data_IF_423590030226
#
_entry.id   IF_423590030226
#
_cell.length_a   1.000
_cell.length_b   1.000
_cell.length_c   1.000
_cell.angle_alpha   90.00
_cell.angle_beta   90.00
_cell.angle_gamma   90.00
#
_symmetry.space_group_name_H-M   'P 1'
#
loop_
_entity.id
_entity.type
_entity.pdbx_description
1 polymer ?
#
# COMPACT_ATOMS: atom_id res chain seq x y z
N UNK A 1 -17.06 1.90 -17.11
CA UNK A 1 -16.49 2.12 -16.28
C UNK A 1 -15.10 1.38 -15.21
N UNK A 2 -13.90 2.17 -15.21
CA UNK A 2 -12.79 0.97 -14.87
C UNK A 2 -12.99 0.48 -13.63
N UNK A 3 -13.05 -0.47 -13.55
CA UNK A 3 -13.29 -1.64 -12.03
C UNK A 3 -11.76 -2.11 -11.75
N UNK A 4 -11.46 -1.92 -10.62
CA UNK A 4 -10.49 -2.51 -9.78
C UNK A 4 -10.66 -3.24 -8.80
N UNK A 5 -9.58 -4.52 -8.57
CA UNK A 5 -10.15 -5.17 -7.46
C UNK A 5 -8.40 -5.23 -6.83
N UNK A 6 -8.73 -5.08 -5.14
CA UNK A 6 -8.12 -4.97 -4.67
C UNK A 6 -8.39 -6.37 -3.40
N UNK A 7 -6.96 -6.41 -2.83
CA UNK A 7 -6.98 -7.53 -1.74
C UNK A 7 -6.56 -6.61 -0.54
N UNK A 8 -7.27 -7.15 0.53
CA UNK A 8 -7.35 -6.75 2.37
C UNK A 8 -6.71 -7.86 2.67
N UNK A 9 -5.37 -8.01 3.09
CA UNK A 9 -5.00 -9.21 3.78
C UNK A 9 -4.55 -9.08 5.22
N UNK A 10 -4.82 -9.58 6.51
CA UNK A 10 -4.39 -9.74 7.66
C UNK A 10 -4.24 -11.28 7.87
N UNK A 11 -2.78 -10.99 8.23
CA UNK A 11 -1.95 -12.41 8.51
C UNK A 11 -2.49 -12.63 9.87
N UNK A 12 -2.76 -13.70 10.94
CA UNK A 12 -3.45 -13.90 11.79
C UNK A 12 -2.23 -13.92 12.53
N UNK A 13 -2.18 -13.79 14.18
CA UNK A 13 -0.50 -14.22 14.58
C UNK A 13 -1.18 -15.51 14.86
N UNK A 14 -0.70 -16.05 14.27
CA UNK A 14 -0.02 -17.58 14.51
C UNK A 14 0.54 -17.80 15.27
N UNK A 15 1.68 -17.24 15.91
CA UNK A 15 2.10 -17.64 17.27
C UNK A 15 1.60 -17.38 18.72
N UNK A 16 1.65 -18.47 19.17
CA UNK A 16 1.54 -18.07 20.91
C UNK A 16 1.83 -17.00 21.05
N UNK A 17 1.56 -16.31 21.90
CA UNK A 17 1.93 -15.51 22.69
C UNK A 17 3.93 -15.35 23.40
N UNK A 18 4.58 -15.48 22.66
CA UNK A 18 6.17 -15.20 23.40
C UNK A 18 5.88 -13.65 23.05
N UNK A 19 6.68 -13.59 24.41
CA UNK A 19 6.82 -11.67 24.45
C UNK A 19 8.18 -11.64 23.93
N UNK A 20 8.08 -11.15 22.99
CA UNK A 20 9.46 -10.51 21.90
C UNK A 20 8.71 -9.47 21.79
N UNK A 21 9.65 -8.14 22.12
CA UNK A 21 9.04 -6.95 21.86
C UNK A 21 8.96 -6.48 20.73
N UNK A 22 8.17 -6.51 19.23
CA UNK A 22 8.00 -6.09 18.40
C UNK A 22 6.65 -6.03 18.36
N UNK A 23 5.77 -5.33 18.72
CA UNK A 23 4.02 -4.95 19.33
C UNK A 23 3.96 -4.39 17.44
N UNK A 24 4.56 -3.79 16.97
CA UNK A 24 3.71 -3.04 15.65
C UNK A 24 3.80 -3.25 14.50
N UNK A 25 4.31 -4.28 13.96
CA UNK A 25 3.85 -4.71 12.81
C UNK A 25 3.03 -5.46 12.53
N UNK A 26 2.34 -6.12 13.56
CA UNK A 26 1.30 -7.12 12.93
C UNK A 26 -0.35 -6.80 13.30
N UNK A 27 -0.74 -5.24 13.45
CA UNK A 27 -1.95 -4.72 13.10
C UNK A 27 -2.18 -4.26 11.96
N UNK A 28 -1.62 -3.35 11.06
CA UNK A 28 -2.03 -2.78 10.37
C UNK A 28 -2.35 -4.27 8.56
N UNK A 29 -3.35 -3.80 8.14
CA UNK A 29 -3.83 -4.59 6.45
C UNK A 29 -2.67 -4.77 5.97
N UNK A 30 -2.93 -5.62 4.93
CA UNK A 30 -1.84 -5.52 4.21
C UNK A 30 -2.33 -5.21 2.79
N UNK A 31 -2.90 -4.37 2.18
CA UNK A 31 -3.76 -4.15 0.95
C UNK A 31 -2.93 -3.27 0.02
N UNK A 32 -3.11 -4.53 -1.44
CA UNK A 32 -2.39 -4.52 -2.45
C UNK A 32 -3.53 -4.53 -3.78
N UNK A 33 -3.51 -3.83 -5.22
CA UNK A 33 -4.20 -3.65 -5.98
C UNK A 33 -3.71 -5.81 -7.12
N UNK A 34 -4.71 -6.02 -7.26
CA UNK A 34 -4.62 -7.53 -7.90
C UNK A 34 -3.95 -7.14 -8.82
N UNK A 35 -2.87 -7.66 -9.50
CA UNK A 35 -2.24 -7.08 -10.60
C UNK A 35 -1.58 -8.50 -11.40
N UNK A 36 -2.47 -8.66 -12.73
CA UNK A 36 -2.23 -10.13 -13.12
C UNK A 36 -2.24 -10.11 -14.61
N UNK A 37 -2.91 -10.83 -15.75
CA UNK A 37 -2.80 -10.79 -17.18
C UNK A 37 -4.10 -10.40 -17.31
N UNK A 38 -5.23 -10.12 -16.53
CA UNK A 38 -6.49 -9.73 -16.88
C UNK A 38 -6.73 -8.23 -15.71
N UNK A 39 -6.35 -8.44 -14.68
CA UNK A 39 -6.04 -6.79 -14.32
C UNK A 39 -4.68 -6.17 -13.59
N UNK A 40 -4.90 -4.87 -13.94
CA UNK A 40 -3.95 -4.02 -14.40
C UNK A 40 -4.26 -3.38 -12.86
N UNK A 41 -3.21 -2.37 -12.18
CA UNK A 41 -2.96 -1.58 -11.15
C UNK A 41 -3.71 -0.03 -11.77
N UNK A 42 -4.60 0.82 -10.87
CA UNK A 42 -4.71 2.09 -11.36
C UNK A 42 -3.78 2.71 -11.73
N UNK A 43 -3.58 3.71 -12.75
CA UNK A 43 -2.52 5.31 -12.79
C UNK A 43 -2.97 6.33 -11.85
N UNK A 44 -2.10 6.07 -10.84
CA UNK A 44 -2.63 7.31 -9.81
C UNK A 44 -0.96 7.37 -9.17
N UNK A 45 -0.76 8.48 -8.76
CA UNK A 45 0.46 9.33 -7.93
C UNK A 45 0.97 8.20 -6.75
N UNK A 46 0.00 7.70 -5.75
CA UNK A 46 0.33 6.86 -4.85
C UNK A 46 0.36 5.50 -5.34
N UNK A 47 0.03 4.67 -6.44
CA UNK A 47 -0.14 3.24 -7.19
C UNK A 47 0.98 3.06 -8.20
N UNK A 48 1.81 2.54 -6.90
CA UNK A 48 2.85 1.47 -8.41
C UNK A 48 2.17 0.26 -9.11
N UNK A 49 3.28 -0.50 -10.27
CA UNK A 49 2.61 -0.61 -11.25
C UNK A 49 2.78 -2.50 -10.95
N UNK A 50 3.09 -2.83 -9.68
CA UNK A 50 3.18 -3.80 -8.78
C UNK A 50 2.01 -4.39 -7.79
N UNK A 51 1.00 -3.18 -8.32
CA UNK A 51 -0.20 -3.01 -7.72
C UNK A 51 0.13 -2.58 -5.66
N UNK A 52 1.01 -2.00 -5.22
CA UNK A 52 1.38 -1.39 -4.01
C UNK A 52 0.97 -0.04 -3.93
N UNK A 53 0.27 0.06 -2.66
CA UNK A 53 -0.27 1.31 -2.31
C UNK A 53 0.35 1.99 -1.61
N UNK A 54 1.05 3.34 -1.50
CA UNK A 54 1.71 3.92 -0.52
C UNK A 54 0.52 5.08 -0.05
N UNK A 55 -0.19 4.44 0.88
CA UNK A 55 -1.10 5.62 1.44
C UNK A 55 -0.56 5.52 3.35
N UNK A 56 -0.42 6.33 3.96
CA UNK A 56 -0.15 6.79 5.47
C UNK A 56 -1.31 6.16 5.95
N UNK A 57 -2.72 5.53 5.64
CA UNK A 57 -3.12 4.84 6.83
C UNK A 57 -3.01 3.77 6.34
N UNK A 58 -2.16 3.00 5.92
CA UNK A 58 -1.46 1.67 5.34
C UNK A 58 -0.13 1.53 6.23
N UNK A 59 0.42 2.43 6.94
CA UNK A 59 1.46 2.52 7.73
C UNK A 59 1.43 3.22 9.26
N UNK A 60 1.81 4.66 9.21
CA UNK A 60 1.91 5.14 10.25
C UNK A 60 0.75 6.07 10.89
N UNK A 61 -0.30 6.17 10.23
CA UNK A 61 -1.38 6.21 10.28
C UNK A 61 -2.09 5.40 10.90
N UNK A 62 -2.10 4.19 10.47
CA UNK A 62 -2.78 3.32 10.69
C UNK A 62 -3.58 3.39 12.29
N UNK A 63 -4.90 3.36 12.53
CA UNK A 63 -5.03 3.57 13.80
C UNK A 63 -6.22 1.50 13.95
N UNK A 64 -6.11 0.79 15.42
CA UNK A 64 -7.20 -0.64 15.18
C UNK A 64 -8.74 0.64 15.18
N UNK A 65 -8.96 1.62 15.05
CA UNK A 65 -9.95 2.11 14.93
C UNK A 65 -10.67 2.60 13.64
N UNK A 66 -9.67 2.40 12.67
CA UNK A 66 -10.13 2.21 10.87
C UNK A 66 -10.02 0.92 10.86
N UNK A 67 -11.42 0.32 10.16
CA UNK A 67 -11.99 -0.68 9.53
C UNK A 67 -11.68 -0.97 7.97
N UNK A 68 -12.11 -2.02 8.00
CA UNK A 68 -11.67 -2.31 6.28
C UNK A 68 -12.78 -1.32 5.68
N UNK A 69 -13.90 -0.96 5.98
CA UNK A 69 -14.68 -0.24 5.24
C UNK A 69 -14.61 1.40 5.17
N UNK A 70 -13.60 1.74 5.79
CA UNK A 70 -12.73 2.85 5.85
C UNK A 70 -11.73 3.14 5.31
N UNK A 71 -11.02 2.06 5.14
CA UNK A 71 -9.92 1.87 3.82
C UNK A 71 -10.64 1.40 2.56
N UNK A 72 -11.34 0.97 2.30
CA UNK A 72 -12.47 0.79 0.66
C UNK A 72 -12.61 2.17 0.90
N UNK A 73 -13.40 3.12 1.38
CA UNK A 73 -14.02 4.46 1.49
C UNK A 73 -12.77 5.47 0.60
N UNK A 74 -11.18 5.52 1.71
CA UNK A 74 -10.07 6.07 1.11
C UNK A 74 -9.81 5.36 -0.04
N UNK A 75 -9.86 4.16 -0.47
CA UNK A 75 -9.18 4.24 -1.70
C UNK A 75 -9.62 4.39 -2.86
N UNK A 76 -11.18 4.30 -2.28
CA UNK A 76 -12.14 5.74 -3.48
C UNK A 76 -12.19 6.67 -3.78
N UNK A 77 -12.32 7.18 -2.43
CA UNK A 77 -11.70 8.37 -2.64
C UNK A 77 -10.44 8.84 -3.46
N UNK A 78 -9.58 8.15 -2.98
CA UNK A 78 -8.10 8.30 -3.66
C UNK A 78 -8.64 8.23 -5.18
N UNK A 79 -9.07 7.51 -5.39
CA UNK A 79 -8.99 6.95 -7.10
C UNK A 79 -9.75 8.36 -8.10
N UNK A 80 -11.20 8.64 -6.92
CA UNK A 80 -12.26 9.91 -7.66
C UNK A 80 -11.57 11.01 -7.62
N UNK A 81 -10.25 11.37 -6.45
CA UNK A 81 -9.83 12.65 -6.93
C UNK A 81 -8.22 12.85 -7.63
N UNK A 82 -8.26 11.84 -8.34
CA UNK A 82 -7.37 11.97 -9.27
C UNK A 82 -7.52 13.25 -10.19
N UNK A 83 -6.41 14.06 -10.65
CA UNK A 83 -6.40 15.33 -11.10
C UNK A 83 -5.61 14.74 -12.85
N UNK A 84 -4.71 13.64 -12.40
CA UNK A 84 -3.70 13.47 -13.61
C UNK A 84 -3.38 11.48 -13.25
N UNK A 85 -3.76 11.14 -15.02
CA UNK A 85 -3.11 9.69 -14.93
C UNK A 85 -1.74 9.88 -14.78
N UNK A 86 -0.98 9.76 -13.29
CA UNK A 86 0.69 9.87 -13.39
C UNK A 86 1.10 8.63 -12.54
N UNK A 87 2.07 8.00 -13.04
CA UNK A 87 2.60 7.02 -11.53
C UNK A 87 3.76 8.00 -10.78
N UNK A 88 3.98 7.49 -9.62
CA UNK A 88 4.56 7.62 -8.93
C UNK A 88 6.42 7.70 -9.25
N UNK A 89 6.66 8.36 -8.57
CA UNK A 89 8.25 8.77 -9.04
C UNK A 89 9.26 7.80 -8.52
N UNK A 90 10.20 6.93 -9.37
CA UNK A 90 10.41 6.02 -9.06
C UNK A 90 9.91 4.58 -9.22
N UNK A 91 8.62 4.62 -9.82
CA UNK A 91 7.75 3.07 -10.19
C UNK A 91 8.65 2.25 -10.39
N UNK A 92 9.58 2.44 -11.76
CA UNK A 92 10.23 1.22 -12.18
C UNK A 92 11.43 0.45 -11.26
N UNK A 93 11.87 1.62 -10.61
CA UNK A 93 13.11 1.21 -9.99
C UNK A 93 12.50 0.83 -8.33
N UNK A 94 11.03 0.68 -8.23
CA UNK A 94 10.98 0.43 -6.92
C UNK A 94 10.59 -1.60 -7.38
N UNK A 95 9.65 -0.95 -8.26
CA UNK A 95 8.81 -2.40 -8.44
C UNK A 95 9.98 -3.31 -9.32
N UNK A 96 11.49 -3.54 -9.32
CA UNK A 96 12.40 -3.92 -9.71
C UNK A 96 12.77 -4.81 -8.37
N UNK A 97 13.15 -3.99 -7.47
CA UNK A 97 13.58 -4.29 -6.10
C UNK A 97 12.43 -4.87 -5.26
N UNK A 98 11.07 -4.47 -5.10
CA UNK A 98 9.70 -4.75 -4.59
C UNK A 98 9.78 -5.92 -4.29
N UNK A 99 9.85 -5.81 -2.26
CA UNK A 99 9.25 -7.19 -2.11
C UNK A 99 8.01 -8.14 -2.04
N UNK A 100 7.58 -9.26 -2.40
CA UNK A 100 5.95 -9.11 -2.63
C UNK A 100 5.15 -8.76 -1.42
N UNK A 101 5.56 -8.68 -0.16
CA UNK A 101 4.76 -7.85 0.47
C UNK A 101 5.37 -6.12 1.27
N UNK A 102 4.39 -5.67 0.70
CA UNK A 102 4.49 -3.98 0.78
C UNK A 102 5.05 -3.27 2.23
N UNK A 103 4.77 -4.20 3.61
CA UNK A 103 5.06 -3.46 4.73
C UNK A 103 6.04 -3.81 4.86
N UNK A 104 6.88 -4.49 3.92
CA UNK A 104 8.84 -4.43 4.50
C UNK A 104 9.19 -3.22 3.32
N UNK A 105 8.43 -2.84 2.72
CA UNK A 105 9.53 -1.31 2.04
C UNK A 105 9.11 0.03 3.31
N UNK A 106 10.60 0.50 3.21
CA UNK A 106 10.66 2.07 4.10
C UNK A 106 9.94 2.82 3.16
N UNK A 107 8.52 3.19 2.96
CA UNK A 107 7.84 4.37 2.66
C UNK A 107 8.47 5.55 3.08
N UNK A 108 8.43 6.55 2.50
CA UNK A 108 7.97 7.92 2.95
C UNK A 108 6.86 8.94 2.23
N UNK A 109 6.11 9.04 3.06
CA UNK A 109 4.47 9.86 2.98
C UNK A 109 5.10 11.15 2.69
N UNK A 110 5.19 11.95 1.35
CA UNK A 110 5.10 13.40 1.10
C UNK A 110 3.81 13.42 0.56
N UNK A 111 2.80 14.73 0.91
CA UNK A 111 1.20 14.74 0.90
C UNK A 111 1.24 14.95 -0.91
N UNK A 112 2.21 15.26 -1.50
CA UNK A 112 1.82 15.35 -3.06
C UNK A 112 2.82 14.16 -3.96
N UNK A 113 3.54 13.56 -3.45
CA UNK A 113 4.62 12.65 -3.91
C UNK A 113 4.80 11.39 -3.26
N UNK A 114 4.69 10.48 -3.18
CA UNK A 114 5.19 9.00 -2.33
C UNK A 114 6.48 9.08 -2.80
N UNK A 115 7.53 8.94 -2.30
CA UNK A 115 8.97 8.77 -3.05
C UNK A 115 9.38 7.69 -1.91
N UNK A 116 9.88 6.22 -2.69
CA UNK A 116 10.51 5.39 -1.89
C UNK A 116 11.90 5.38 -1.32
N UNK A 117 12.72 5.54 -0.27
CA UNK A 117 13.78 5.68 -0.27
C UNK A 117 15.00 4.28 -0.28
N UNK A 118 14.17 3.85 -0.97
CA UNK A 118 14.85 2.70 -1.46
C UNK A 118 15.85 3.17 -2.61
N UNK A 119 17.30 3.24 -1.91
CA UNK A 119 18.30 3.23 -2.64
C UNK A 119 18.93 4.99 -3.42
N UNK A 120 18.45 6.61 -2.41
CA UNK A 120 19.32 7.24 -2.45
C UNK A 120 20.64 7.21 -1.72
N UNK A 121 21.85 5.85 -2.03
CA UNK A 121 22.50 5.74 -2.32
C UNK A 121 23.13 4.66 -3.57
#
# INVERSE_FOLDING_TARGET
MEEWIFTITCRPLTRPCRASNSLSESKVPQVTFVVNDIWQAPIHPHIYSNGHICASILGNDWSPVLNAVSICITMQSMLASNKSKVRPEGDQRYVRNAPANPKLTSWKYDDDVCTNYICWN
#
